data_IF_687346271322
#
_entry.id   IF_687346271322
#
_cell.length_a   1.000
_cell.length_b   1.000
_cell.length_c   1.000
_cell.angle_alpha   90.00
_cell.angle_beta   90.00
_cell.angle_gamma   90.00
#
_symmetry.space_group_name_H-M   'P 1'
#
loop_
_entity.id
_entity.type
_entity.pdbx_description
1 polymer ?
#
# COMPACT_ATOMS: atom_id res chain seq x y z
N UNK A 1 49.45 52.25 15.22
CA UNK A 1 48.95 52.79 13.96
C UNK A 1 47.53 51.67 13.71
N UNK A 2 46.67 52.00 13.44
CA UNK A 2 45.32 51.71 12.96
C UNK A 2 45.48 51.06 11.70
N UNK A 3 44.76 49.50 11.34
CA UNK A 3 44.42 49.56 9.91
C UNK A 3 43.12 48.54 10.05
N UNK A 4 42.00 48.87 9.98
CA UNK A 4 41.14 48.22 9.64
C UNK A 4 40.62 47.11 8.34
N UNK A 5 40.47 46.16 8.98
CA UNK A 5 39.78 45.12 8.02
C UNK A 5 38.70 44.98 7.66
N UNK A 6 37.96 44.95 6.83
CA UNK A 6 36.14 44.86 6.66
C UNK A 6 36.27 43.78 6.52
N UNK A 7 35.14 43.35 7.10
CA UNK A 7 34.06 42.18 6.67
C UNK A 7 33.16 42.22 5.56
N UNK A 8 33.11 41.34 4.48
CA UNK A 8 32.24 41.05 3.31
C UNK A 8 30.85 40.14 4.41
N UNK A 9 30.11 40.23 4.59
CA UNK A 9 28.94 39.28 5.07
C UNK A 9 28.33 39.06 3.25
N UNK A 10 28.82 37.45 3.31
CA UNK A 10 27.81 37.00 2.19
C UNK A 10 26.06 36.66 3.06
N UNK A 11 25.00 37.09 2.04
CA UNK A 11 23.73 36.59 2.49
C UNK A 11 23.77 35.68 1.49
N UNK A 12 23.58 34.36 2.75
CA UNK A 12 22.80 33.58 2.11
C UNK A 12 21.37 33.80 1.98
N UNK A 13 20.50 33.49 1.37
CA UNK A 13 19.11 33.67 1.55
C UNK A 13 18.29 32.03 1.59
N UNK A 14 18.22 32.16 2.47
CA UNK A 14 17.15 31.05 2.55
C UNK A 14 15.68 30.99 2.61
N UNK A 15 15.52 30.57 1.68
CA UNK A 15 14.18 30.72 1.67
C UNK A 15 13.21 29.71 2.47
N UNK A 16 12.56 30.27 3.00
CA UNK A 16 11.60 29.27 4.41
C UNK A 16 10.53 29.30 3.62
N UNK A 17 10.04 27.91 3.17
CA UNK A 17 8.79 28.24 2.49
C UNK A 17 8.00 28.03 4.07
N UNK A 18 7.61 28.68 4.42
CA UNK A 18 6.24 28.32 5.12
C UNK A 18 5.25 27.21 5.19
N UNK A 19 4.68 26.60 5.18
CA UNK A 19 4.13 25.60 5.72
C UNK A 19 2.86 26.40 6.60
N UNK A 20 1.78 26.62 6.40
CA UNK A 20 0.46 27.48 7.18
C UNK A 20 0.45 26.64 8.13
N UNK A 21 0.24 27.02 9.44
CA UNK A 21 0.08 26.11 10.90
C UNK A 21 -1.37 26.14 10.89
N UNK A 22 -2.01 24.87 11.17
CA UNK A 22 -3.25 24.78 11.23
C UNK A 22 -3.79 25.80 12.51
N UNK A 23 -4.94 25.93 11.94
CA UNK A 23 -6.14 26.97 12.64
C UNK A 23 -7.22 26.32 12.74
N UNK A 24 -7.30 25.85 14.16
CA UNK A 24 -9.02 25.87 14.08
C UNK A 24 -10.25 25.37 13.46
N UNK A 25 -10.45 23.66 13.21
CA UNK A 25 -11.50 22.87 12.31
C UNK A 25 -12.28 23.50 13.32
N UNK A 26 -13.47 23.80 13.51
CA UNK A 26 -14.78 23.94 14.35
C UNK A 26 -15.43 22.68 13.47
N UNK A 27 -16.04 21.68 14.63
CA UNK A 27 -16.64 20.44 13.85
C UNK A 27 -18.13 20.82 13.72
N UNK A 28 -18.32 21.12 12.25
CA UNK A 28 -19.70 21.63 11.82
C UNK A 28 -19.77 19.59 11.19
N UNK A 29 -20.81 19.28 11.23
CA UNK A 29 -21.36 17.93 10.26
C UNK A 29 -21.57 18.44 8.87
N UNK A 30 -20.92 18.18 8.18
CA UNK A 30 -20.37 18.55 7.14
C UNK A 30 -21.14 17.06 6.28
N UNK A 31 -21.73 17.25 5.42
CA UNK A 31 -22.13 15.98 4.44
C UNK A 31 -20.58 15.88 3.58
N UNK A 32 -20.35 14.52 3.46
CA UNK A 32 -19.19 14.20 2.48
C UNK A 32 -19.84 14.77 1.26
N UNK A 33 -18.35 16.06 1.10
CA UNK A 33 -18.30 16.35 -0.71
C UNK A 33 -17.33 15.76 -1.26
N UNK A 34 -17.47 14.95 -2.10
CA UNK A 34 -16.98 13.95 -3.07
C UNK A 34 -15.95 15.14 -3.67
N UNK A 35 -16.90 16.38 -4.34
CA UNK A 35 -16.18 16.98 -5.45
C UNK A 35 -15.18 18.13 -4.35
N UNK A 36 -15.52 18.26 -3.21
CA UNK A 36 -14.78 19.15 -2.31
C UNK A 36 -13.21 18.43 -1.91
N UNK A 37 -13.35 16.80 -1.93
CA UNK A 37 -12.22 16.01 -1.46
C UNK A 37 -11.64 15.71 -2.53
N UNK A 38 -12.12 15.92 -4.03
CA UNK A 38 -11.61 15.93 -4.95
C UNK A 38 -10.64 16.56 -5.56
N UNK A 39 -11.06 17.99 -5.05
CA UNK A 39 -10.18 19.41 -5.19
C UNK A 39 -9.16 19.81 -4.40
N UNK A 40 -9.13 18.53 -2.41
CA UNK A 40 -8.80 19.12 -1.95
C UNK A 40 -7.12 17.84 -2.39
N UNK A 41 -7.46 16.65 -2.79
CA UNK A 41 -6.14 15.70 -3.53
C UNK A 41 -5.43 16.37 -4.66
N UNK A 42 -6.72 17.09 -5.53
CA UNK A 42 -6.03 17.89 -6.91
C UNK A 42 -5.00 18.75 -6.59
N UNK A 43 -5.39 19.73 -5.05
CA UNK A 43 -4.51 21.01 -4.79
C UNK A 43 -3.35 20.28 -3.92
N UNK A 44 -3.31 19.33 -2.88
CA UNK A 44 -2.21 18.52 -2.41
C UNK A 44 -1.34 17.81 -3.87
N UNK A 45 -1.56 17.11 -4.99
CA UNK A 45 -1.00 16.10 -5.53
C UNK A 45 -0.30 17.18 -6.65
N UNK A 46 -0.98 18.50 -7.10
CA UNK A 46 -0.07 19.43 -7.92
C UNK A 46 1.12 20.52 -7.34
N UNK A 47 1.25 19.94 -5.55
CA UNK A 47 2.22 20.49 -5.04
C UNK A 47 3.54 19.45 -5.01
N UNK A 48 3.82 18.30 -5.21
CA UNK A 48 4.25 17.43 -4.70
C UNK A 48 5.56 17.56 -6.00
N UNK A 49 6.92 18.00 -6.00
CA UNK A 49 7.40 17.48 -6.65
C UNK A 49 8.08 16.18 -6.62
N UNK A 50 7.67 15.07 -7.64
CA UNK A 50 7.79 13.99 -7.64
C UNK A 50 8.98 13.38 -9.08
N UNK A 51 9.39 14.62 -9.31
CA UNK A 51 10.59 14.15 -10.78
C UNK A 51 12.12 13.94 -10.19
N UNK A 52 12.54 13.53 -8.96
CA UNK A 52 14.15 13.27 -8.15
C UNK A 52 13.46 12.62 -6.71
N UNK A 53 13.29 11.76 -7.19
CA UNK A 53 12.97 10.65 -5.97
C UNK A 53 14.88 10.47 -5.73
N UNK A 54 15.18 10.25 -4.24
CA UNK A 54 16.48 9.68 -3.94
C UNK A 54 16.66 8.58 -3.36
N UNK A 55 17.41 7.95 -3.33
CA UNK A 55 17.53 6.73 -2.73
C UNK A 55 17.05 6.54 -1.28
N UNK A 56 16.58 5.43 -0.71
CA UNK A 56 16.21 5.56 0.83
C UNK A 56 17.64 4.93 1.16
N UNK A 57 17.94 5.75 2.71
CA UNK A 57 18.93 5.65 3.53
C UNK A 57 18.74 4.34 4.30
N UNK A 58 19.44 3.62 5.30
CA UNK A 58 19.69 2.59 6.04
C UNK A 58 19.06 3.55 7.27
N UNK A 59 17.56 2.89 7.69
CA UNK A 59 16.57 3.00 8.57
C UNK A 59 15.12 3.91 7.92
N UNK A 60 15.38 4.47 6.47
CA UNK A 60 14.33 5.22 6.16
C UNK A 60 13.32 3.87 5.92
N UNK A 61 13.28 2.80 5.82
CA UNK A 61 12.41 1.82 5.74
C UNK A 61 13.06 0.48 6.07
N UNK A 62 13.00 -0.15 7.42
CA UNK A 62 13.68 -0.88 8.46
C UNK A 62 13.37 -1.97 7.92
N UNK A 63 13.99 -3.15 7.96
CA UNK A 63 13.72 -4.24 7.88
C UNK A 63 13.52 -5.16 9.12
N UNK A 64 12.63 -5.67 9.79
CA UNK A 64 11.65 -6.51 10.17
C UNK A 64 12.34 -8.08 10.47
N UNK A 65 12.74 -8.78 11.12
CA UNK A 65 13.02 -10.13 11.06
C UNK A 65 11.85 -10.64 12.26
N UNK A 66 10.90 -11.71 11.55
CA UNK A 66 10.13 -12.22 12.67
C UNK A 66 10.04 -13.60 12.79
N UNK A 67 11.58 -14.03 12.16
CA UNK A 67 11.93 -15.77 12.09
C UNK A 67 12.10 -16.11 13.60
N UNK A 68 12.91 -15.86 14.80
CA UNK A 68 12.74 -15.69 15.91
C UNK A 68 10.88 -15.90 16.76
N UNK A 69 9.81 -15.09 16.38
CA UNK A 69 8.98 -15.41 16.95
C UNK A 69 7.85 -16.29 16.26
N UNK A 70 8.58 -16.47 14.60
CA UNK A 70 7.23 -17.52 14.13
C UNK A 70 8.56 -18.95 14.95
N UNK A 71 9.56 -18.95 15.26
CA UNK A 71 10.05 -20.78 15.28
C UNK A 71 9.66 -20.49 17.25
N UNK A 72 9.14 -19.29 17.75
CA UNK A 72 9.12 -19.64 19.42
C UNK A 72 7.55 -19.87 19.41
N UNK A 73 7.07 -18.44 19.29
CA UNK A 73 5.72 -18.71 19.67
C UNK A 73 5.68 -17.92 20.57
N UNK A 74 6.81 -17.58 21.34
CA UNK A 74 7.06 -16.49 22.61
C UNK A 74 6.58 -15.17 22.93
N UNK A 75 5.89 -15.07 23.92
CA UNK A 75 5.70 -13.43 24.02
C UNK A 75 6.64 -12.72 24.06
N UNK A 76 7.70 -12.77 24.39
CA UNK A 76 8.99 -12.50 25.09
C UNK A 76 9.44 -11.70 23.10
N UNK A 77 9.47 -12.94 21.99
CA UNK A 77 9.66 -12.56 20.81
C UNK A 77 8.34 -12.18 20.18
N UNK A 78 7.46 -11.97 20.47
CA UNK A 78 6.53 -11.27 20.20
C UNK A 78 6.38 -9.81 20.45
N UNK A 79 6.82 -9.21 21.48
CA UNK A 79 7.20 -8.17 22.40
C UNK A 79 8.14 -7.48 21.18
N UNK A 80 9.37 -7.74 21.32
CA UNK A 80 10.33 -7.46 20.47
C UNK A 80 10.29 -7.03 19.03
N UNK A 81 9.41 -7.70 18.44
CA UNK A 81 8.50 -7.76 16.92
C UNK A 81 7.22 -6.63 17.12
N UNK A 82 7.10 -6.48 18.06
CA UNK A 82 5.88 -5.67 17.81
C UNK A 82 6.51 -4.33 18.29
N UNK A 83 7.21 -4.23 19.19
CA UNK A 83 7.72 -3.04 19.48
C UNK A 83 9.00 -2.49 18.13
N UNK A 84 9.03 -2.68 17.30
CA UNK A 84 10.03 -2.54 16.30
C UNK A 84 8.84 -2.26 14.45
N UNK A 85 7.82 -3.12 14.95
CA UNK A 85 6.28 -2.77 14.41
C UNK A 85 6.03 -1.43 14.39
N UNK A 86 5.68 -1.15 15.71
CA UNK A 86 5.49 -0.06 16.08
C UNK A 86 5.86 1.14 16.13
N UNK A 87 7.48 1.23 16.35
CA UNK A 87 8.44 2.26 15.57
C UNK A 87 8.18 2.06 13.91
N UNK A 88 8.39 1.69 13.47
CA UNK A 88 8.01 1.56 11.87
C UNK A 88 6.87 2.05 10.86
N UNK A 89 5.89 1.72 11.83
CA UNK A 89 4.33 2.19 11.26
C UNK A 89 4.24 3.62 12.17
N UNK A 90 4.84 4.37 13.17
CA UNK A 90 4.76 5.76 13.55
C UNK A 90 5.47 6.75 12.91
N UNK A 91 6.82 6.15 12.37
CA UNK A 91 7.25 7.11 11.81
C UNK A 91 7.83 7.16 10.00
N UNK A 92 8.04 5.28 9.72
CA UNK A 92 8.03 6.06 8.18
C UNK A 92 6.60 5.36 7.80
N UNK A 93 5.58 4.47 8.08
CA UNK A 93 4.01 4.06 8.05
C UNK A 93 4.69 2.78 6.98
N UNK A 94 5.91 2.84 6.37
CA UNK A 94 6.80 1.25 5.79
C UNK A 94 7.45 0.46 6.26
N UNK A 95 8.01 -0.58 6.11
CA UNK A 95 8.90 -1.63 6.87
C UNK A 95 8.74 -3.15 5.68
N UNK A 96 10.19 -3.77 5.89
CA UNK A 96 10.68 -4.53 5.39
C UNK A 96 10.45 -5.75 5.75
N UNK A 97 9.48 -7.03 5.56
CA UNK A 97 9.37 -8.17 6.57
C UNK A 97 10.19 -9.33 5.93
N UNK A 98 10.62 -9.76 6.80
CA UNK A 98 11.58 -11.09 6.30
C UNK A 98 11.31 -12.34 7.71
N UNK A 99 11.81 -13.53 7.69
CA UNK A 99 11.82 -14.85 8.25
C UNK A 99 10.41 -15.02 8.12
N UNK A 100 9.37 -14.59 7.29
CA UNK A 100 8.19 -15.33 7.10
C UNK A 100 7.84 -16.79 6.88
N UNK A 101 6.50 -16.89 7.21
CA UNK A 101 6.46 -18.14 6.56
C UNK A 101 6.17 -18.22 5.02
N UNK A 102 6.15 -17.58 4.20
CA UNK A 102 5.48 -17.94 2.80
C UNK A 102 7.03 -18.62 2.10
N UNK A 103 6.55 -19.87 1.34
CA UNK A 103 8.40 -20.32 0.75
C UNK A 103 8.33 -19.99 -0.27
N UNK A 104 9.42 -19.67 0.28
CA UNK A 104 10.57 -18.82 -1.63
C UNK A 104 10.41 -18.99 -2.51
N UNK A 105 10.52 -20.89 -2.52
CA UNK A 105 9.55 -21.52 -4.17
C UNK A 105 8.24 -20.83 -4.87
N UNK A 106 7.55 -20.96 -3.75
CA UNK A 106 6.18 -20.49 -3.93
C UNK A 106 6.52 -18.83 -4.27
N UNK A 107 7.34 -18.02 -3.86
CA UNK A 107 7.13 -16.76 -4.44
C UNK A 107 7.82 -17.03 -5.56
N UNK A 108 8.96 -17.29 -6.26
CA UNK A 108 9.42 -17.94 -7.53
C UNK A 108 8.54 -18.42 -8.40
N UNK A 109 7.96 -19.32 -8.11
CA UNK A 109 6.75 -19.86 -8.57
C UNK A 109 5.72 -18.60 -8.93
N UNK A 110 5.20 -17.90 -8.02
CA UNK A 110 4.13 -16.90 -8.14
C UNK A 110 4.92 -15.27 -9.36
N UNK A 111 5.94 -15.28 -8.97
CA UNK A 111 6.52 -14.35 -10.24
C UNK A 111 6.94 -14.87 -11.46
N UNK A 112 7.23 -16.27 -11.60
CA UNK A 112 7.29 -16.80 -12.77
C UNK A 112 5.55 -16.96 -14.12
N UNK A 113 4.98 -17.23 -12.99
CA UNK A 113 3.37 -17.34 -13.18
C UNK A 113 2.59 -16.03 -13.67
N UNK A 114 3.24 -14.96 -12.75
CA UNK A 114 2.94 -13.56 -12.98
C UNK A 114 3.43 -12.90 -14.55
N UNK A 115 5.09 -13.37 -15.03
CA UNK A 115 5.68 -13.23 -15.94
C UNK A 115 4.51 -13.95 -17.24
N UNK A 116 4.54 -15.44 -16.90
CA UNK A 116 3.79 -15.83 -17.85
C UNK A 116 2.92 -15.75 -18.36
N UNK A 117 1.67 -15.11 -17.24
CA UNK A 117 0.13 -14.56 -17.70
C UNK A 117 0.61 -13.42 -17.99
N UNK A 118 1.54 -12.36 -18.28
CA UNK A 118 1.09 -11.02 -19.02
C UNK A 118 2.19 -11.52 -20.11
N UNK A 119 2.54 -12.30 -20.23
CA UNK A 119 2.93 -12.72 -22.03
C UNK A 119 1.99 -13.63 -22.60
N UNK A 120 1.17 -13.83 -22.24
CA UNK A 120 -0.22 -14.18 -23.42
C UNK A 120 -0.63 -12.85 -24.38
N UNK A 121 -1.13 -13.64 -25.70
CA UNK A 121 -1.59 -13.03 -26.63
C UNK A 121 -2.54 -12.13 -25.87
N UNK A 122 -2.95 -10.60 -26.43
CA UNK A 122 -3.89 -9.89 -25.61
C UNK A 122 -5.57 -10.51 -25.61
N UNK A 123 -5.78 -10.87 -26.29
CA UNK A 123 -6.91 -11.86 -27.16
C UNK A 123 -7.55 -12.46 -25.86
N UNK A 124 -6.08 -13.54 -25.05
CA UNK A 124 -6.75 -14.46 -24.15
C UNK A 124 -6.56 -13.78 -22.77
N UNK A 125 -6.27 -12.95 -22.23
CA UNK A 125 -6.67 -12.08 -21.60
C UNK A 125 -7.69 -11.17 -21.40
N UNK A 126 -7.69 -10.02 -22.37
CA UNK A 126 -9.45 -9.58 -22.82
C UNK A 126 -10.22 -10.25 -22.51
N UNK A 127 -10.41 -12.43 -22.58
CA UNK A 127 -11.54 -12.67 -22.52
C UNK A 127 -11.96 -12.98 -20.95
N UNK A 128 -11.01 -12.32 -20.42
CA UNK A 128 -11.06 -12.79 -18.61
C UNK A 128 -11.25 -11.04 -18.00
N UNK A 129 -11.52 -9.95 -18.96
CA UNK A 129 -11.28 -8.77 -18.49
C UNK A 129 -12.68 -8.31 -17.46
N UNK A 130 -11.94 -7.41 -16.38
CA UNK A 130 -13.26 -6.97 -15.56
C UNK A 130 -13.98 -6.34 -15.56
N UNK A 131 -13.44 -5.12 -16.43
CA UNK A 131 -14.10 -3.85 -16.58
C UNK A 131 -15.06 -4.49 -17.89
N UNK A 132 -16.21 -5.50 -17.76
CA UNK A 132 -16.82 -6.16 -19.21
C UNK A 132 -18.29 -4.89 -18.31
N UNK A 133 -18.86 -4.56 -19.72
CA UNK A 133 -20.92 -4.32 -19.38
C UNK A 133 -21.17 -5.90 -18.39
N UNK A 134 -21.48 -5.02 -17.41
CA UNK A 134 -22.46 -5.99 -16.71
C UNK A 134 -21.35 -7.19 -15.68
N UNK A 135 -20.62 -6.52 -15.46
CA UNK A 135 -19.52 -6.84 -14.37
C UNK A 135 -19.79 -5.82 -12.94
N UNK A 136 -19.54 -6.32 -11.98
CA UNK A 136 -19.73 -5.97 -10.79
C UNK A 136 -18.31 -4.84 -10.44
N UNK A 137 -18.45 -3.67 -9.79
CA UNK A 137 -17.25 -2.27 -9.85
C UNK A 137 -16.25 -2.92 -8.98
N UNK A 138 -14.96 -3.26 -8.75
CA UNK A 138 -14.81 -4.34 -8.54
C UNK A 138 -14.30 -5.36 -8.75
N UNK A 139 -14.55 -5.74 -9.93
CA UNK A 139 -14.54 -7.19 -9.73
C UNK A 139 -13.02 -7.88 -9.83
N UNK A 140 -13.06 -9.00 -9.91
CA UNK A 140 -11.93 -9.64 -10.31
C UNK A 140 -11.52 -10.22 -11.87
N UNK A 141 -10.60 -10.46 -12.29
CA UNK A 141 -10.10 -11.06 -14.06
C UNK A 141 -8.71 -10.07 -14.44
N UNK A 142 -8.50 -9.59 -15.19
CA UNK A 142 -7.71 -8.83 -16.41
C UNK A 142 -8.11 -7.31 -16.29
N UNK A 143 -7.04 -7.05 -15.55
CA UNK A 143 -7.30 -5.31 -16.19
C UNK A 143 -6.02 -4.54 -17.17
N UNK A 144 -6.56 -4.11 -17.73
CA UNK A 144 -5.77 -3.95 -18.95
C UNK A 144 -5.02 -2.55 -18.96
N UNK A 145 -4.07 -2.26 -19.71
CA UNK A 145 -3.14 -0.95 -19.71
C UNK A 145 -4.11 0.05 -19.84
N UNK A 146 -3.50 0.82 -19.52
CA UNK A 146 -4.51 2.47 -19.27
C UNK A 146 -5.93 2.40 -18.98
N UNK A 147 -6.66 1.17 -18.33
CA UNK A 147 -7.63 1.17 -17.63
C UNK A 147 -8.16 2.11 -16.37
N UNK A 148 -6.62 2.28 -15.21
CA UNK A 148 -7.27 3.19 -14.62
C UNK A 148 -6.50 4.33 -14.23
N UNK A 149 -7.35 5.30 -14.13
CA UNK A 149 -7.19 6.41 -13.82
C UNK A 149 -7.73 7.62 -12.82
N UNK A 150 -6.38 7.85 -11.65
CA UNK A 150 -7.42 8.44 -10.61
C UNK A 150 -7.69 9.85 -11.12
N UNK A 151 -8.85 10.31 -10.39
CA UNK A 151 -9.69 11.65 -10.61
C UNK A 151 -8.52 12.56 -10.83
N UNK A 152 -7.43 12.60 -9.77
CA UNK A 152 -6.00 13.97 -9.69
C UNK A 152 -5.52 13.62 -10.82
N UNK A 153 -5.23 13.02 -11.83
CA UNK A 153 -4.19 12.81 -13.20
C UNK A 153 -4.79 13.17 -14.10
N UNK A 154 -4.09 13.76 -15.15
CA UNK A 154 -4.55 13.87 -16.53
C UNK A 154 -4.86 12.29 -17.54
N UNK A 155 -3.28 11.80 -16.83
CA UNK A 155 -3.30 10.30 -18.04
C UNK A 155 -3.65 9.09 -16.59
N UNK A 156 -3.86 8.01 -17.86
CA UNK A 156 -3.93 6.78 -16.71
C UNK A 156 -2.85 6.32 -16.62
N UNK A 157 -2.89 5.05 -15.50
CA UNK A 157 -1.82 4.31 -15.13
C UNK A 157 -1.35 3.53 -15.86
N UNK A 158 0.23 3.66 -16.68
CA UNK A 158 0.94 2.57 -17.29
C UNK A 158 1.78 0.84 -16.46
N UNK A 159 0.23 0.48 -16.25
CA UNK A 159 0.06 -0.78 -15.96
C UNK A 159 -0.82 -1.58 -16.45
N UNK A 160 -1.04 -3.12 -16.08
CA UNK A 160 -1.69 -4.12 -16.50
C UNK A 160 -1.53 -4.74 -15.30
N UNK A 161 -3.18 -5.67 -15.02
CA UNK A 161 -2.60 -6.58 -14.19
C UNK A 161 -3.58 -7.53 -13.99
N UNK A 162 -3.91 -8.63 -12.95
CA UNK A 162 -4.53 -9.74 -12.53
C UNK A 162 -4.93 -9.66 -11.29
N UNK A 163 -6.20 -9.26 -11.06
CA UNK A 163 -6.88 -9.21 -9.62
C UNK A 163 -7.71 -10.56 -9.79
N UNK A 164 -7.77 -10.90 -8.43
CA UNK A 164 -8.66 -12.05 -7.42
C UNK A 164 -8.76 -11.26 -6.02
N UNK A 165 -10.26 -11.78 -5.76
CA UNK A 165 -10.16 -11.55 -4.00
C UNK A 165 -10.67 -12.63 -3.12
N UNK A 166 -10.67 -12.36 -2.26
CA UNK A 166 -11.25 -13.89 -1.25
C UNK A 166 -12.27 -12.19 0.08
N UNK A 167 -13.34 -12.74 0.25
CA UNK A 167 -13.93 -12.07 1.22
C UNK A 167 -14.40 -13.13 2.31
N UNK A 168 -14.34 -14.20 2.49
CA UNK A 168 -14.82 -15.49 3.24
C UNK A 168 -16.42 -16.04 2.64
N UNK A 169 -16.99 -15.00 1.99
CA UNK A 169 -18.14 -15.67 1.10
C UNK A 169 -18.32 -15.69 -0.23
N UNK A 170 -17.41 -15.11 -1.10
CA UNK A 170 -16.98 -15.48 -2.34
C UNK A 170 -15.93 -16.55 -2.86
N UNK A 171 -15.38 -16.29 -1.82
CA UNK A 171 -13.94 -17.06 -2.31
C UNK A 171 -13.62 -16.89 -3.67
N UNK A 172 -12.62 -18.22 -4.50
CA UNK A 172 -11.90 -17.68 -5.74
C UNK A 172 -13.05 -18.14 -6.58
N UNK A 173 -14.03 -18.73 -6.10
CA UNK A 173 -15.29 -19.24 -7.13
C UNK A 173 -15.81 -18.22 -8.24
N UNK A 174 -15.68 -17.04 -8.12
CA UNK A 174 -16.19 -15.53 -8.58
C UNK A 174 -15.27 -15.27 -9.73
N UNK A 175 -13.98 -15.56 -9.51
CA UNK A 175 -13.10 -14.74 -9.90
C UNK A 175 -13.03 -15.75 -11.81
N UNK A 176 -12.70 -14.73 -12.16
CA UNK A 176 -12.22 -14.56 -14.10
C UNK A 176 -11.30 -15.31 -14.13
N UNK A 177 -11.22 -16.70 -14.41
CA UNK A 177 -10.31 -17.71 -14.41
C UNK A 177 -9.66 -17.77 -16.48
N UNK A 178 -8.76 -17.78 -16.66
CA UNK A 178 -7.91 -18.35 -17.46
C UNK A 178 -8.60 -19.91 -17.34
N UNK A 179 -9.09 -20.44 -18.71
CA UNK A 179 -8.71 -22.22 -19.34
C UNK A 179 -7.77 -22.56 -18.71
N UNK A 180 -7.47 -23.82 -18.39
CA UNK A 180 -5.95 -24.06 -17.64
C UNK A 180 -5.53 -24.81 -18.93
N UNK A 181 -6.25 -25.14 -20.40
CA UNK A 181 -5.23 -25.50 -21.65
C UNK A 181 -4.42 -24.41 -21.91
N UNK A 182 -5.15 -22.85 -21.02
CA UNK A 182 -4.07 -21.41 -21.97
C UNK A 182 -3.16 -21.54 -21.06
N UNK A 183 -3.13 -21.60 -19.80
CA UNK A 183 -2.11 -21.57 -18.68
C UNK A 183 -2.11 -22.30 -17.75
N UNK A 184 -1.01 -23.66 -17.52
CA UNK A 184 -1.88 -25.01 -16.84
C UNK A 184 -1.47 -24.40 -15.48
N UNK A 185 -1.69 -25.11 -14.64
CA UNK A 185 -1.45 -24.23 -13.47
C UNK A 185 -1.64 -22.98 -12.61
N UNK A 186 -2.28 -22.16 -13.30
CA UNK A 186 -2.46 -20.83 -13.36
C UNK A 186 -2.80 -20.15 -11.67
N UNK A 187 -4.43 -21.13 -11.91
CA UNK A 187 -5.45 -21.03 -10.89
C UNK A 187 -4.68 -21.51 -9.58
N UNK A 188 -4.23 -23.00 -9.72
CA UNK A 188 -3.63 -23.82 -8.75
C UNK A 188 -2.01 -22.57 -7.79
N UNK A 189 -1.48 -22.20 -8.48
CA UNK A 189 -0.21 -21.35 -8.06
C UNK A 189 -0.66 -20.15 -7.57
N UNK A 190 -1.70 -19.44 -7.63
CA UNK A 190 -1.96 -18.00 -7.46
C UNK A 190 -3.19 -18.39 -6.33
N UNK A 191 -3.92 -19.26 -6.27
CA UNK A 191 -4.49 -19.95 -5.10
C UNK A 191 -3.52 -20.28 -3.76
N UNK A 192 -2.89 -21.00 -4.00
CA UNK A 192 -1.58 -21.42 -2.97
C UNK A 192 -0.69 -20.11 -2.46
N UNK A 193 -0.84 -19.05 -3.50
CA UNK A 193 0.05 -18.30 -2.81
C UNK A 193 -0.78 -17.27 -2.02
N UNK A 194 -2.06 -17.07 -2.52
CA UNK A 194 -2.80 -16.00 -1.78
C UNK A 194 -3.31 -16.73 -0.66
N UNK A 195 -3.72 -17.99 -0.26
CA UNK A 195 -3.93 -18.90 0.73
C UNK A 195 -2.33 -18.28 1.55
N UNK A 196 -1.20 -18.70 1.02
CA UNK A 196 -0.09 -18.55 2.17
C UNK A 196 0.27 -16.97 2.55
N UNK A 197 0.02 -15.99 2.07
CA UNK A 197 -0.06 -14.32 2.09
C UNK A 197 -1.27 -14.35 3.24
N UNK A 198 -2.42 -14.72 2.84
CA UNK A 198 -3.19 -15.07 4.31
C UNK A 198 -2.95 -15.41 5.51
N UNK A 199 -2.58 -16.27 5.37
CA UNK A 199 -2.10 -17.06 6.65
C UNK A 199 -0.80 -16.22 7.19
N UNK A 200 0.13 -15.68 6.29
CA UNK A 200 1.01 -14.45 6.83
C UNK A 200 0.28 -13.43 7.48
N UNK A 201 -0.51 -12.35 6.62
CA UNK A 201 -1.15 -11.64 7.01
C UNK A 201 -1.66 -12.15 8.20
N UNK A 202 -2.89 -13.46 8.62
CA UNK A 202 -3.39 -13.69 9.76
C UNK A 202 -2.25 -13.30 10.80
N UNK A 203 -1.37 -14.36 10.76
CA UNK A 203 0.05 -14.37 11.62
C UNK A 203 0.64 -12.71 11.87
N UNK A 204 0.43 -11.91 11.56
CA UNK A 204 1.06 -10.55 12.11
C UNK A 204 0.11 -9.37 12.60
N UNK A 205 -1.55 -10.22 12.83
CA UNK A 205 -2.30 -9.56 13.36
C UNK A 205 -2.23 -9.87 15.22
N UNK A 206 -1.60 -10.57 15.86
CA UNK A 206 -1.34 -10.13 17.19
C UNK A 206 0.12 -9.56 17.59
N UNK A 207 1.01 -9.11 16.40
CA UNK A 207 2.18 -8.45 16.48
C UNK A 207 1.48 -6.91 16.30
N UNK A 208 0.41 -6.40 15.82
CA UNK A 208 -0.32 -4.97 15.66
C UNK A 208 -0.48 -5.46 16.68
N UNK A 209 -1.73 -6.38 17.30
CA UNK A 209 -2.43 -5.73 18.74
C UNK A 209 -1.00 -5.53 19.87
N UNK A 210 -0.21 -5.97 19.78
CA UNK A 210 0.45 -6.44 20.92
C UNK A 210 1.73 -4.55 20.77
N UNK A 211 1.64 -4.29 19.57
CA UNK A 211 2.28 -3.08 19.08
C UNK A 211 1.21 -1.90 19.71
N UNK A 212 -0.09 -2.23 19.38
CA UNK A 212 -0.97 -0.77 20.26
C UNK A 212 -0.93 -1.25 21.49
N UNK A 213 -0.81 -2.23 22.24
CA UNK A 213 -0.74 -2.10 23.21
C UNK A 213 -1.94 -3.32 24.40
N UNK A 214 -2.37 -3.89 23.06
CA UNK A 214 -3.99 -4.40 23.02
C UNK A 214 -3.61 -6.03 23.42
N UNK A 215 -4.16 -6.70 23.92
CA UNK A 215 -4.21 -8.41 23.98
C UNK A 215 -3.79 -8.84 22.50
N UNK A 216 -2.97 -9.63 22.25
CA UNK A 216 -2.56 -10.65 21.10
C UNK A 216 -3.83 -10.75 20.21
N UNK A 217 -4.84 -11.73 20.65
CA UNK A 217 -6.04 -12.00 20.15
C UNK A 217 -7.49 -10.93 19.77
N UNK A 218 -7.12 -9.54 19.88
CA UNK A 218 -7.84 -7.97 19.79
C UNK A 218 -8.42 -8.30 18.27
N UNK A 219 -7.65 -8.40 17.54
CA UNK A 219 -7.97 -8.11 16.19
C UNK A 219 -8.75 -9.36 15.45
N UNK A 220 -8.04 -10.60 15.79
CA UNK A 220 -9.38 -11.94 15.43
C UNK A 220 -10.70 -12.29 15.35
N UNK A 221 -11.83 -11.44 15.87
CA UNK A 221 -13.12 -11.47 15.79
C UNK A 221 -13.37 -10.63 14.59
N UNK A 222 -12.36 -9.23 13.92
CA UNK A 222 -12.90 -8.52 12.85
C UNK A 222 -12.48 -9.67 11.53
N UNK A 223 -11.79 -10.60 12.20
CA UNK A 223 -10.45 -11.16 10.52
C UNK A 223 -10.69 -12.69 10.40
N UNK A 224 -11.77 -13.13 10.92
CA UNK A 224 -12.11 -14.41 10.85
C UNK A 224 -12.53 -14.67 9.44
N UNK A 225 -13.08 -13.77 8.65
CA UNK A 225 -13.52 -13.69 7.05
C UNK A 225 -12.80 -12.41 6.51
N UNK A 226 -11.56 -12.30 6.63
CA UNK A 226 -10.75 -11.12 5.53
C UNK A 226 -11.23 -10.67 4.53
N UNK A 227 -11.42 -9.67 3.90
CA UNK A 227 -11.71 -9.38 3.15
C UNK A 227 -9.99 -8.66 2.57
N UNK A 228 -9.48 -9.93 1.41
CA UNK A 228 -8.21 -9.31 0.95
C UNK A 228 -8.38 -9.40 -1.00
N UNK A 229 -7.84 -8.54 -1.77
CA UNK A 229 -7.48 -8.52 -2.78
C UNK A 229 -5.93 -9.03 -2.85
N UNK A 230 -5.75 -9.63 -4.02
CA UNK A 230 -4.02 -10.30 -4.81
C UNK A 230 -4.28 -9.10 -6.26
N UNK A 231 -2.98 -8.65 -6.53
CA UNK A 231 -2.86 -8.10 -7.44
C UNK A 231 -1.76 -8.67 -8.02
N UNK A 232 -1.60 -9.16 -9.19
CA UNK A 232 -0.45 -9.41 -10.61
C UNK A 232 -0.20 -8.51 -11.45
N UNK A 233 0.44 -7.64 -11.11
CA UNK A 233 0.84 -6.37 -11.84
C UNK A 233 2.33 -6.48 -13.00
N UNK A 234 1.80 -5.78 -13.58
CA UNK A 234 3.50 -6.01 -14.79
C UNK A 234 3.65 -4.24 -15.20
N UNK A 235 4.41 -3.65 -14.80
CA UNK A 235 4.99 -2.47 -15.83
C UNK A 235 5.64 -2.63 -16.64
N UNK A 236 5.34 -2.31 -17.75
CA UNK A 236 6.11 -2.66 -18.83
C UNK A 236 7.43 -1.90 -19.13
N UNK A 237 7.82 -2.16 -19.87
CA UNK A 237 9.35 -1.09 -20.16
C UNK A 237 9.01 0.14 -20.73
N UNK A 238 10.02 0.97 -20.05
CA UNK A 238 9.41 2.85 -20.04
C UNK A 238 9.79 3.05 -21.51
N UNK A 239 8.78 4.04 -22.28
CA UNK A 239 9.20 4.49 -23.15
C UNK A 239 10.48 5.50 -23.49
N UNK A 240 11.21 5.61 -24.72
CA UNK A 240 12.67 6.87 -24.47
C UNK A 240 11.79 8.22 -24.30
N UNK A 241 10.46 8.00 -24.68
CA UNK A 241 9.41 10.00 -24.01
C UNK A 241 8.58 9.84 -23.29
N UNK A 242 8.84 9.45 -21.81
CA UNK A 242 7.85 10.10 -20.80
C UNK A 242 8.08 11.15 -20.28
N UNK A 243 6.85 11.49 -19.94
CA UNK A 243 6.64 12.89 -19.30
C UNK A 243 6.55 12.95 -17.68
N UNK A 244 8.08 12.14 -17.45
CA UNK A 244 7.94 12.50 -15.82
C UNK A 244 7.12 12.36 -14.80
N UNK A 245 6.61 13.95 -14.91
CA UNK A 245 5.21 14.36 -14.01
C UNK A 245 3.67 13.61 -14.48
N UNK A 246 3.68 13.36 -15.92
CA UNK A 246 2.84 12.47 -15.86
C UNK A 246 2.04 11.54 -16.18
N UNK A 247 3.37 10.75 -16.38
CA UNK A 247 3.40 9.13 -16.98
C UNK A 247 3.91 8.63 -15.41
N UNK A 248 2.88 7.64 -14.99
CA UNK A 248 3.77 6.78 -13.97
C UNK A 248 2.83 4.89 -14.05
N UNK A 249 3.37 4.20 -13.44
CA UNK A 249 3.11 2.82 -13.50
C UNK A 249 2.27 2.82 -12.44
N UNK A 250 1.51 3.62 -11.79
CA UNK A 250 1.10 3.81 -10.69
C UNK A 250 1.03 5.16 -9.99
N UNK A 251 0.11 5.77 -9.88
CA UNK A 251 0.37 7.82 -9.60
C UNK A 251 0.40 7.39 -8.42
N UNK A 252 0.84 8.63 -7.54
CA UNK A 252 0.79 8.81 -5.91
C UNK A 252 -0.61 8.57 -5.56
N UNK A 253 -0.53 8.17 -4.18
CA UNK A 253 -2.18 7.32 -3.53
C UNK A 253 -1.32 6.84 -2.48
N UNK A 254 -2.89 6.90 -1.45
CA UNK A 254 -2.59 6.02 0.10
C UNK A 254 -3.14 4.57 -0.60
N UNK A 255 -3.03 3.89 0.10
CA UNK A 255 -3.96 2.24 0.10
C UNK A 255 -5.32 2.30 1.42
N UNK A 256 -5.93 2.12 0.79
CA UNK A 256 -7.30 2.27 1.47
C UNK A 256 -7.41 0.61 1.90
N UNK A 257 -6.63 0.26 2.83
CA UNK A 257 -6.12 -0.99 3.77
C UNK A 257 -5.95 -0.60 5.00
N UNK A 258 -6.23 -2.00 5.74
CA UNK A 258 -5.66 -2.40 7.21
C UNK A 258 -4.20 -2.06 6.56
N UNK A 259 -3.87 -3.46 6.34
CA UNK A 259 -2.03 -2.79 5.75
C UNK A 259 -1.88 -3.55 4.19
N UNK A 260 -1.21 -3.30 3.47
CA UNK A 260 -0.52 -4.02 2.45
C UNK A 260 0.69 -4.97 2.75
N UNK A 261 0.66 -6.04 1.82
CA UNK A 261 1.67 -7.21 1.56
C UNK A 261 2.29 -6.86 0.27
N UNK A 262 3.64 -6.59 0.04
CA UNK A 262 3.60 -6.24 -1.35
C UNK A 262 5.10 -6.95 -1.81
N UNK A 263 5.38 -8.06 -2.59
CA UNK A 263 6.05 -8.43 -3.53
C UNK A 263 7.02 -7.78 -4.40
N UNK A 264 8.09 -7.41 -4.98
CA UNK A 264 8.60 -6.81 -6.17
C UNK A 264 10.02 -7.40 -6.77
N UNK A 265 10.13 -7.90 -7.84
CA UNK A 265 11.10 -8.03 -8.61
C UNK A 265 12.40 -7.68 -9.10
N UNK A 266 11.72 -6.09 -8.90
CA UNK A 266 13.21 -5.16 -9.21
C UNK A 266 12.00 -3.44 -8.29
N UNK A 267 13.04 -2.71 -8.43
CA UNK A 267 13.27 -1.31 -8.04
C UNK A 267 12.24 -0.52 -9.07
N UNK A 268 11.37 0.28 -8.11
CA UNK A 268 10.31 1.15 -9.05
C UNK A 268 9.05 1.61 -8.19
N UNK A 269 9.01 1.26 -6.51
CA UNK A 269 8.28 1.86 -6.01
C UNK A 269 9.07 3.03 -4.68
N UNK A 270 8.85 4.23 -5.24
CA UNK A 270 8.89 5.21 -4.67
C UNK A 270 8.16 5.46 -3.29
N UNK A 271 8.29 6.16 -1.89
CA UNK A 271 7.81 6.21 -1.04
C UNK A 271 7.69 8.06 -0.48
N UNK A 272 6.62 7.96 0.12
CA UNK A 272 7.17 9.67 0.32
C UNK A 272 7.79 9.78 2.18
N UNK A 273 9.41 10.22 2.12
CA UNK A 273 9.58 10.06 3.74
C UNK A 273 9.27 11.46 3.98
N UNK A 274 8.27 11.41 5.04
CA UNK A 274 8.17 12.60 6.39
C UNK A 274 9.39 13.04 7.02
N UNK A 275 9.74 12.04 7.48
CA UNK A 275 11.17 12.32 8.04
C UNK A 275 12.11 13.13 7.49
N UNK A 276 12.21 13.07 6.01
CA UNK A 276 13.01 13.71 5.11
C UNK A 276 12.45 15.29 4.12
N UNK A 277 11.17 14.54 4.60
CA UNK A 277 10.59 15.25 3.57
C UNK A 277 10.76 15.64 1.74
N UNK A 278 10.90 14.00 1.72
CA UNK A 278 11.20 13.67 0.11
C UNK A 278 10.89 12.53 -0.43
N UNK A 279 11.27 12.52 -1.65
CA UNK A 279 10.21 10.47 -2.36
C UNK A 279 11.96 10.07 -1.91
N UNK A 280 11.53 8.80 -2.03
CA UNK A 280 12.47 7.87 -1.33
C UNK A 280 12.27 6.91 -2.48
N UNK A 281 13.55 6.31 -2.94
CA UNK A 281 13.55 4.67 -3.70
C UNK A 281 13.57 3.66 -2.82
N UNK A 282 12.05 2.55 -2.36
CA UNK A 282 12.15 1.85 -1.70
C UNK A 282 13.46 0.41 -1.87
N UNK A 283 14.27 0.23 -1.54
CA UNK A 283 15.32 -1.14 -2.11
C UNK A 283 14.74 -2.32 -2.19
N UNK A 284 14.93 -3.38 -2.95
CA UNK A 284 14.60 -4.67 -3.19
C UNK A 284 15.56 -5.13 -2.12
N UNK A 285 14.74 -5.98 -1.57
CA UNK A 285 15.21 -7.07 -0.53
C UNK A 285 14.75 -8.46 -1.32
N UNK A 286 15.67 -9.39 -1.69
CA UNK A 286 14.96 -10.75 -2.27
C UNK A 286 14.24 -10.91 -1.50
N UNK A 287 13.27 -12.09 -1.83
CA UNK A 287 12.07 -12.54 -0.55
C UNK A 287 11.42 -11.55 0.59
N UNK A 288 11.94 -10.34 0.87
CA UNK A 288 11.30 -9.69 1.57
C UNK A 288 10.06 -9.22 1.29
N UNK A 289 9.06 -9.13 2.08
CA UNK A 289 7.65 -8.43 1.56
C UNK A 289 8.05 -6.99 1.93
N UNK A 290 7.83 -5.62 1.22
CA UNK A 290 7.45 -4.29 1.31
C UNK A 290 5.96 -4.28 2.22
N UNK A 291 5.83 -3.56 3.50
CA UNK A 291 4.67 -3.91 4.05
C UNK A 291 4.16 -2.25 4.53
N UNK A 292 3.36 -2.23 4.31
CA UNK A 292 2.97 -0.56 4.58
C UNK A 292 1.58 -0.71 5.56
N UNK A 293 1.27 0.45 6.32
CA UNK A 293 -0.14 0.70 7.04
C UNK A 293 -1.01 1.37 5.65
N UNK A 294 -2.32 1.40 5.74
CA UNK A 294 -3.38 2.12 4.83
C UNK A 294 -4.14 2.99 5.53
N UNK A 295 -4.85 3.58 4.75
CA UNK A 295 -5.69 4.30 5.98
C UNK A 295 -6.73 4.00 6.69
N UNK A 296 -7.49 3.00 6.34
CA UNK A 296 -8.23 2.45 7.59
C UNK A 296 -7.54 1.97 9.00
N UNK A 297 -6.15 2.03 8.70
CA UNK A 297 -5.32 1.24 10.01
C UNK A 297 -5.28 2.02 10.89
N UNK A 298 -4.73 3.73 9.71
CA UNK A 298 -4.89 5.03 10.59
C UNK A 298 -5.44 5.43 11.17
N UNK A 299 -7.19 5.41 10.50
CA UNK A 299 -7.73 5.56 10.85
C UNK A 299 -8.58 5.16 12.33
N UNK A 300 -8.46 3.27 12.08
CA UNK A 300 -8.29 3.01 13.71
C UNK A 300 -7.81 3.25 14.93
N UNK A 301 -5.88 3.87 14.45
CA UNK A 301 -5.37 4.28 15.33
C UNK A 301 -5.54 5.61 15.70
N UNK A 302 -6.63 6.27 14.88
CA UNK A 302 -6.16 7.72 15.55
C UNK A 302 -5.55 8.75 15.00
N UNK A 303 -4.83 8.41 14.02
CA UNK A 303 -3.51 8.82 13.03
C UNK A 303 -2.19 8.28 13.99
N UNK A 304 -2.28 7.63 15.11
CA UNK A 304 -1.62 7.26 15.36
C UNK A 304 -0.10 6.40 14.52
N UNK A 305 -0.75 5.88 13.54
CA UNK A 305 -0.06 4.95 12.89
C UNK A 305 0.14 6.00 11.16
N UNK A 306 0.28 5.76 10.66
CA UNK A 306 1.23 6.36 9.38
C UNK A 306 0.53 6.27 8.00
N UNK A 307 -0.26 6.54 7.13
CA UNK A 307 -0.95 5.91 5.90
C UNK A 307 0.03 6.96 4.77
N UNK A 308 1.23 6.14 4.39
CA UNK A 308 1.86 7.10 4.04
C UNK A 308 1.78 7.00 2.27
N UNK A 309 2.18 7.69 1.67
CA UNK A 309 1.87 8.34 -0.06
C UNK A 309 3.09 7.45 -0.66
N UNK A 310 3.00 6.55 -2.11
CA UNK A 310 3.53 6.45 -2.47
C UNK A 310 3.26 5.83 -4.08
N UNK A 311 3.74 5.89 -5.03
CA UNK A 311 4.15 5.65 -6.14
C UNK A 311 5.02 4.19 -6.89
N UNK A 312 4.69 3.90 -8.25
CA UNK A 312 5.57 3.00 -8.97
C UNK A 312 5.68 3.20 -10.26
N UNK A 313 7.07 3.28 -10.68
CA UNK A 313 7.40 3.86 -11.66
C UNK A 313 7.97 2.07 -12.36
N UNK A 314 8.41 2.07 -13.40
CA UNK A 314 9.37 1.59 -14.09
C UNK A 314 10.51 2.30 -14.77
N UNK A 315 11.22 1.80 -14.32
CA UNK A 315 13.27 3.11 -14.79
C UNK A 315 13.54 1.79 -15.69
N UNK A 316 13.40 1.08 -15.85
CA UNK A 316 14.04 -0.27 -16.81
C UNK A 316 13.54 -0.37 -17.86
N UNK A 317 14.70 -1.39 -18.30
CA UNK A 317 14.24 -1.77 -20.50
C UNK A 317 13.46 -2.87 -20.24
N UNK A 318 13.80 -3.60 -18.90
CA UNK A 318 12.83 -5.12 -19.24
C UNK A 318 11.30 -4.69 -18.13
N UNK A 319 10.18 -5.56 -18.36
CA UNK A 319 9.43 -5.64 -17.38
C UNK A 319 9.28 -5.64 -15.95
N UNK A 320 9.16 -4.43 -15.08
CA UNK A 320 8.93 -5.16 -13.85
C UNK A 320 7.55 -5.15 -13.42
N UNK A 321 7.69 -6.58 -12.42
CA UNK A 321 6.53 -6.99 -11.94
C UNK A 321 6.29 -6.89 -10.41
N UNK A 322 5.02 -6.55 -9.89
CA UNK A 322 4.89 -6.66 -8.36
C UNK A 322 3.53 -7.19 -8.00
N UNK A 323 3.47 -7.93 -6.86
CA UNK A 323 2.76 -8.97 -6.00
C UNK A 323 1.70 -8.11 -5.15
N UNK A 324 0.77 -6.93 -5.20
CA UNK A 324 0.55 -6.36 -3.83
C UNK A 324 -0.50 -7.19 -3.24
N UNK A 325 -0.89 -7.49 -1.96
CA UNK A 325 -1.94 -8.07 -1.18
C UNK A 325 -2.44 -7.17 -0.19
N UNK A 326 -3.87 -6.92 -0.81
CA UNK A 326 -4.40 -5.64 0.32
C UNK A 326 -5.38 -6.30 1.16
N UNK A 327 -4.93 -5.90 2.58
CA UNK A 327 -5.74 -6.65 3.37
C UNK A 327 -6.77 -5.71 4.54
N UNK A 328 -7.84 -6.17 4.71
CA UNK A 328 -9.16 -5.76 5.74
C UNK A 328 -9.25 -6.62 6.18
N UNK A 329 -10.33 -6.30 7.40
CA UNK A 329 -11.09 -6.82 7.90
C UNK A 329 -11.96 -7.10 6.89
N UNK A 330 -13.22 -8.08 7.93
CA UNK A 330 -14.46 -8.37 7.46
C UNK A 330 -15.10 -7.48 6.80
N UNK A 331 -15.73 -7.41 5.68
CA UNK A 331 -16.09 -6.54 4.86
C UNK A 331 -17.34 -5.46 5.79
N UNK A 332 -18.24 -6.00 6.45
CA UNK A 332 -19.03 -5.15 7.62
C UNK A 332 -18.63 -5.06 8.50
N UNK A 333 -17.42 -5.43 9.19
CA UNK A 333 -16.85 -5.07 10.41
C UNK A 333 -16.77 -3.73 10.93
N UNK A 334 -17.48 -3.25 12.49
CA UNK A 334 -17.04 -2.09 12.34
C UNK A 334 -15.74 -1.67 13.24
N UNK A 335 -15.12 -0.20 12.05
CA UNK A 335 -14.12 -0.58 12.91
C UNK A 335 -13.88 0.39 13.88
N UNK A 336 -14.46 0.66 15.05
CA UNK A 336 -13.78 1.79 16.14
C UNK A 336 -12.75 1.90 16.16
N UNK A 337 -12.41 3.61 16.41
CA UNK A 337 -11.33 3.94 17.21
C UNK A 337 -10.49 2.78 18.46
N UNK A 338 -9.41 2.48 18.46
CA UNK A 338 -8.73 1.41 19.30
C UNK A 338 -8.90 2.60 20.98
N UNK A 339 -9.07 1.57 21.69
CA UNK A 339 -9.15 2.18 23.46
C UNK A 339 -8.13 2.44 23.06
N UNK A 340 -6.43 2.31 23.21
CA UNK A 340 -5.25 2.64 23.51
C UNK A 340 -4.46 3.64 22.62
N UNK A 341 -5.73 4.12 21.69
CA UNK A 341 -5.33 5.29 20.84
C UNK A 341 -6.50 6.78 20.67
N UNK A 342 -6.87 6.74 21.58
CA UNK A 342 -7.75 7.96 22.12
C UNK A 342 -7.94 7.53 23.85
N UNK A 343 -8.29 9.14 24.37
CA UNK A 343 -8.47 9.45 25.51
C UNK A 343 -9.22 11.16 25.86
N UNK A 344 -9.62 11.73 26.93
CA UNK A 344 -10.27 13.03 27.06
C UNK A 344 -9.29 14.14 25.98
N UNK A 345 -8.49 13.92 26.09
CA UNK A 345 -7.40 15.27 25.04
C UNK A 345 -7.72 14.88 23.91
N UNK A 346 -7.33 13.50 23.45
CA UNK A 346 -7.14 13.31 22.26
C UNK A 346 -9.01 12.08 21.83
N UNK A 347 -9.65 12.59 21.59
CA UNK A 347 -11.47 12.35 21.08
C UNK A 347 -11.34 11.44 19.91
N UNK A 348 -11.95 10.04 19.77
CA UNK A 348 -12.04 9.43 18.35
C UNK A 348 -12.22 10.74 17.04
N UNK A 349 -11.09 10.73 16.03
CA UNK A 349 -11.07 11.84 15.00
C UNK A 349 -12.16 10.99 13.92
N UNK A 350 -12.54 10.04 13.75
CA UNK A 350 -12.89 9.13 12.40
C UNK A 350 -14.49 8.79 13.47
N UNK A 351 -15.44 8.66 12.43
CA UNK A 351 -16.77 7.51 12.80
C UNK A 351 -16.57 6.29 12.44
N UNK A 352 -17.31 5.50 13.03
CA UNK A 352 -17.04 4.19 13.04
C UNK A 352 -17.48 3.74 11.54
N UNK A 353 -16.57 2.83 10.80
CA UNK A 353 -16.91 2.68 9.21
C UNK A 353 -16.38 1.02 8.97
N UNK A 354 -17.36 0.70 8.15
CA UNK A 354 -16.79 -0.70 7.96
C UNK A 354 -16.00 -0.44 6.57
N UNK A 355 -15.06 -1.78 6.28
CA UNK A 355 -14.37 -1.93 5.01
C UNK A 355 -15.04 -1.73 3.92
N UNK A 356 -16.82 -2.39 3.85
CA UNK A 356 -17.58 -1.45 2.73
C UNK A 356 -18.58 -0.17 2.50
N UNK A 357 -18.44 0.06 3.79
CA UNK A 357 -18.90 1.46 3.78
C UNK A 357 -17.88 2.92 3.17
N UNK A 358 -16.45 2.56 3.63
CA UNK A 358 -15.02 2.99 3.06
C UNK A 358 -14.79 2.67 1.81
N UNK A 359 -15.33 1.52 1.23
CA UNK A 359 -15.01 1.64 -0.37
C UNK A 359 -16.55 2.29 -0.88
N UNK A 360 -17.46 2.17 -0.61
CA UNK A 360 -18.57 3.64 -1.02
C UNK A 360 -18.77 4.58 -1.08
N UNK A 361 -17.88 5.06 0.05
CA UNK A 361 -17.59 6.85 0.28
C UNK A 361 -16.39 7.26 -1.05
N UNK A 362 -15.47 6.19 -1.49
CA UNK A 362 -14.70 6.40 -1.92
C UNK A 362 -15.24 6.31 -3.41
N UNK A 363 -16.14 5.65 -3.87
CA UNK A 363 -16.65 5.68 -5.16
C UNK A 363 -17.97 7.09 -4.99
N UNK A 364 -18.10 7.58 -4.39
CA UNK A 364 -19.31 8.68 -4.33
C UNK A 364 -20.78 8.01 -4.30
N UNK A 365 -21.19 7.28 -3.89
CA UNK A 365 -22.07 6.68 -3.57
C UNK A 365 -22.78 6.66 -2.22
#
# INVERSE_FOLDING_TARGET
>A
MLSTVRNACHRVLTHHCRVPHRHDVVMRSTEFDPAAKERELRAESSAWDVSNPVPAEPGDIPVIDISAWVASGDDADLAVVAAQVNEACESAGFFQLIGHTVPSGLIEEMFDMNERFHALPLEAKERIRMDREGWPVGGVGYLPMYSRKLPTRAKANLNEAFLIKGNGELGFGDSQWLADAALPGFRDTVERYADAVNDLALRLLPIYATALGLDAGFFAPGFEKPSWRLRMTRYPPVPEQLEVDADFGIAPHVDTTFFTLLLQNAQGLTIFSHQRDCWIQAPVVPGAFVVNSGELLKQWTNDRYLSVRHFANNDARESRYSIPFFYNAAADYPMECLPTCHDADNPPKYPTISYNQSQAAAQGE
#
